data_IF_035372431093
#
_entry.id   IF_035372431093
#
_cell.length_a   1.000
_cell.length_b   1.000
_cell.length_c   1.000
_cell.angle_alpha   90.00
_cell.angle_beta   90.00
_cell.angle_gamma   90.00
#
_symmetry.space_group_name_H-M   'P 1'
#
loop_
_entity.id
_entity.type
_entity.pdbx_description
1 polymer ?
#
# COMPACT_ATOMS: atom_id res chain seq x y z
N UNK A 1 -2.04 -3.98 8.50
CA UNK A 1 -1.34 -3.35 9.50
C UNK A 1 0.27 -3.17 8.63
N UNK A 2 0.89 -4.28 9.21
CA UNK A 2 2.44 -4.72 8.87
C UNK A 2 2.93 -4.27 7.76
N UNK A 3 2.41 -4.19 6.71
CA UNK A 3 2.59 -3.95 5.46
C UNK A 3 2.51 -2.14 5.27
N UNK A 4 1.75 -1.50 6.03
CA UNK A 4 1.50 -0.47 5.91
C UNK A 4 2.40 0.51 7.21
N UNK A 5 3.23 -0.13 8.19
CA UNK A 5 4.20 -0.24 9.27
C UNK A 5 5.23 -0.19 8.05
N UNK A 6 5.45 -1.21 7.69
CA UNK A 6 6.73 -0.90 6.55
C UNK A 6 7.18 0.40 5.80
N UNK A 7 5.81 0.39 4.50
CA UNK A 7 5.44 1.36 3.72
C UNK A 7 5.89 3.08 4.47
N UNK A 8 5.26 3.77 5.59
CA UNK A 8 5.74 4.49 6.61
C UNK A 8 7.02 4.35 6.78
N UNK A 9 7.83 3.33 7.08
CA UNK A 9 9.11 3.39 7.72
C UNK A 9 10.18 3.77 6.72
N UNK A 10 9.57 2.94 5.41
CA UNK A 10 10.34 3.30 3.76
C UNK A 10 10.34 4.96 3.62
N UNK A 11 9.04 5.14 3.52
CA UNK A 11 9.09 6.60 2.84
C UNK A 11 9.31 8.02 3.73
N UNK A 12 9.23 7.86 5.14
CA UNK A 12 9.22 8.60 5.74
C UNK A 12 11.14 8.79 6.41
N UNK A 13 11.91 7.86 5.91
CA UNK A 13 13.33 7.51 6.00
C UNK A 13 13.63 8.36 4.59
N UNK A 14 13.40 7.79 3.47
CA UNK A 14 13.75 8.01 2.31
C UNK A 14 13.65 9.55 2.23
N UNK A 15 12.11 10.54 2.14
CA UNK A 15 12.27 12.09 2.62
C UNK A 15 13.31 12.27 3.56
N UNK A 16 13.50 11.64 4.48
CA UNK A 16 14.86 12.39 5.55
C UNK A 16 16.11 12.44 4.75
N UNK A 17 16.13 11.35 4.21
CA UNK A 17 17.80 11.04 3.47
C UNK A 17 17.59 12.21 2.45
N UNK A 18 16.89 11.86 1.73
CA UNK A 18 16.58 13.24 0.88
C UNK A 18 16.26 15.02 1.20
N UNK A 19 16.69 14.91 2.61
CA UNK A 19 16.65 16.61 2.90
C UNK A 19 14.78 17.00 3.02
N UNK A 20 13.77 16.15 2.25
CA UNK A 20 12.64 16.65 1.78
C UNK A 20 11.66 16.67 3.19
N UNK A 21 12.00 17.47 4.39
CA UNK A 21 11.70 17.66 5.23
C UNK A 21 9.75 18.09 4.62
N UNK A 22 9.68 18.49 3.96
CA UNK A 22 8.00 19.31 3.70
C UNK A 22 7.10 17.94 3.32
N UNK A 23 7.63 16.89 2.39
CA UNK A 23 7.37 16.43 1.78
C UNK A 23 6.78 15.15 3.22
N UNK A 24 7.88 15.04 4.03
CA UNK A 24 7.79 13.50 4.99
C UNK A 24 6.64 14.63 6.12
N UNK A 25 6.29 15.35 5.91
CA UNK A 25 5.05 15.67 6.74
C UNK A 25 3.96 15.43 6.08
N UNK A 26 3.76 15.85 4.94
CA UNK A 26 2.99 14.94 4.17
C UNK A 26 2.71 13.64 3.96
N UNK A 27 3.82 12.86 3.78
CA UNK A 27 3.57 11.99 4.12
C UNK A 27 2.84 10.27 5.12
N UNK A 28 3.22 12.08 6.53
CA UNK A 28 2.65 11.50 7.51
C UNK A 28 1.27 11.16 8.06
N UNK A 29 0.85 12.49 7.02
CA UNK A 29 -0.88 12.71 6.86
C UNK A 29 -1.40 11.59 5.75
N UNK A 30 -0.77 11.27 4.94
CA UNK A 30 -1.08 10.22 3.94
C UNK A 30 -1.37 8.77 4.73
N UNK A 31 0.04 8.37 5.49
CA UNK A 31 0.31 7.13 6.07
C UNK A 31 -0.72 7.22 7.15
N UNK A 32 -1.32 8.15 8.04
CA UNK A 32 -2.14 8.18 9.01
C UNK A 32 -3.46 8.19 8.47
N UNK A 33 -3.76 8.57 7.10
CA UNK A 33 -5.41 8.25 6.84
C UNK A 33 -5.14 6.80 6.19
N UNK A 34 -4.67 6.46 5.82
CA UNK A 34 -4.41 4.58 5.39
C UNK A 34 -4.59 3.69 6.81
N UNK A 35 -3.90 4.46 8.03
CA UNK A 35 -3.65 3.97 9.06
C UNK A 35 -5.52 4.23 9.72
N UNK A 36 -6.07 4.84 9.52
CA UNK A 36 -7.32 4.61 10.18
C UNK A 36 -8.28 3.67 9.33
N UNK A 37 -8.22 3.73 7.82
CA UNK A 37 -8.97 3.18 7.27
C UNK A 37 -8.75 1.61 7.98
N UNK A 38 -7.32 1.23 7.95
CA UNK A 38 -6.96 -0.26 8.27
C UNK A 38 -7.62 -0.60 9.43
N UNK A 39 -7.73 0.79 10.24
CA UNK A 39 -8.28 0.56 11.78
C UNK A 39 -9.52 0.31 11.50
N UNK A 40 -9.93 0.93 11.52
CA UNK A 40 -11.61 0.83 11.23
C UNK A 40 -12.11 -0.53 10.99
N UNK A 41 -11.15 -1.73 9.18
CA UNK A 41 -11.39 -2.90 9.11
C UNK A 41 -10.80 -3.69 10.30
N UNK A 42 -10.23 -3.87 11.01
CA UNK A 42 -9.00 -4.25 11.96
C UNK A 42 -9.73 -4.62 13.13
N UNK A 43 -10.29 -3.08 13.94
CA UNK A 43 -10.70 -2.68 14.66
C UNK A 43 -9.78 -1.90 15.96
N UNK A 44 -8.49 -1.19 15.35
CA UNK A 44 -7.49 -0.60 15.90
C UNK A 44 -6.28 -0.46 14.98
N UNK A 45 -5.28 0.10 16.44
CA UNK A 45 -4.18 0.18 15.48
C UNK A 45 -2.90 -0.73 16.61
N UNK A 46 -2.47 -1.61 15.95
CA UNK A 46 -1.52 -2.20 16.79
C UNK A 46 -0.15 -1.61 17.53
N UNK A 47 -0.08 -2.02 18.67
CA UNK A 47 0.89 -0.69 19.73
C UNK A 47 2.30 -0.89 18.72
N UNK A 48 3.17 -1.67 17.79
CA UNK A 48 4.46 -1.78 17.14
C UNK A 48 3.77 -0.65 16.40
N UNK A 49 2.76 -0.39 15.42
CA UNK A 49 2.59 0.51 14.41
C UNK A 49 2.79 1.73 15.12
N UNK A 50 2.26 1.96 16.25
CA UNK A 50 2.00 3.23 16.90
C UNK A 50 3.47 3.71 17.75
N UNK A 51 4.06 2.98 17.81
CA UNK A 51 5.69 2.92 18.47
C UNK A 51 6.44 3.36 17.41
N UNK A 52 6.40 2.42 16.33
CA UNK A 52 7.26 2.91 15.09
C UNK A 52 6.40 4.45 14.59
N UNK A 53 5.72 5.09 14.45
CA UNK A 53 4.98 6.19 14.15
C UNK A 53 5.55 7.48 15.54
N UNK A 54 5.75 6.90 16.46
CA UNK A 54 6.37 7.35 17.55
C UNK A 54 8.02 7.87 17.28
N UNK A 55 8.20 7.07 17.18
CA UNK A 55 9.76 7.38 16.83
C UNK A 55 10.20 7.93 15.59
N UNK A 56 9.50 7.82 13.96
CA UNK A 56 9.24 8.51 13.19
C UNK A 56 8.67 9.90 12.78
N UNK A 57 8.29 10.40 14.20
CA UNK A 57 7.57 11.74 14.36
C UNK A 57 8.57 12.04 15.50
N UNK A 58 9.32 11.92 16.09
CA UNK A 58 10.17 12.37 16.97
C UNK A 58 11.31 13.93 16.80
N UNK A 59 11.69 13.93 15.53
CA UNK A 59 12.44 14.69 14.51
C UNK A 59 11.96 15.82 14.72
N UNK A 60 10.09 16.00 14.04
CA UNK A 60 9.42 16.59 14.01
C UNK A 60 8.25 17.57 15.09
N UNK A 61 7.93 16.18 15.91
CA UNK A 61 7.50 16.50 16.92
C UNK A 61 7.44 15.59 18.48
N UNK A 62 8.92 16.24 18.85
CA UNK A 62 9.44 15.46 19.94
C UNK A 62 8.53 15.50 21.30
N UNK A 63 7.49 16.45 21.60
CA UNK A 63 6.78 16.47 22.50
C UNK A 63 5.78 15.28 22.69
N UNK A 64 5.01 15.20 21.63
CA UNK A 64 4.00 14.10 20.79
C UNK A 64 4.51 13.19 20.75
N UNK A 65 5.44 13.07 20.56
CA UNK A 65 6.64 11.88 20.02
C UNK A 65 6.72 10.93 21.56
N UNK A 66 7.61 11.55 22.78
CA UNK A 66 7.34 11.66 23.69
C UNK A 66 6.49 11.04 24.48
N UNK A 67 4.91 11.79 24.57
CA UNK A 67 3.92 11.91 24.94
C UNK A 67 3.17 10.35 24.39
N UNK A 68 3.16 9.84 22.99
CA UNK A 68 2.39 8.95 22.81
C UNK A 68 3.20 7.54 23.21
N UNK A 69 5.26 7.48 23.08
CA UNK A 69 5.61 6.53 23.59
C UNK A 69 5.54 5.67 25.52
N UNK A 70 4.98 6.59 26.18
CA UNK A 70 5.23 7.12 27.18
C UNK A 70 3.62 6.14 27.29
N UNK A 71 2.42 7.14 26.75
CA UNK A 71 1.48 6.47 26.85
C UNK A 71 1.13 4.44 26.40
N UNK A 72 1.62 4.91 25.68
CA UNK A 72 2.06 2.90 25.37
C UNK A 72 3.10 1.98 26.19
N UNK A 73 3.37 2.68 27.10
CA UNK A 73 4.03 1.56 27.90
C UNK A 73 5.59 1.56 28.21
N UNK A 74 5.83 2.92 27.34
CA UNK A 74 7.59 2.37 27.42
C UNK A 74 8.26 3.18 28.40
N UNK A 75 9.23 2.94 28.60
CA UNK A 75 10.52 3.12 29.58
C UNK A 75 11.49 3.99 28.56
N UNK A 76 11.77 4.72 29.08
CA UNK A 76 12.60 6.07 28.88
C UNK A 76 12.36 6.70 27.87
N UNK A 77 13.10 7.34 27.16
CA UNK A 77 13.01 8.31 26.07
C UNK A 77 13.10 7.79 24.80
N UNK A 78 11.65 8.52 23.64
CA UNK A 78 11.14 7.65 22.16
C UNK A 78 12.91 7.89 21.45
N UNK A 79 14.22 9.34 21.67
CA UNK A 79 15.07 9.54 21.36
C UNK A 79 16.19 7.97 21.49
N UNK A 80 15.68 7.17 22.36
CA UNK A 80 16.98 6.50 22.86
C UNK A 80 16.62 5.10 21.94
N UNK A 81 15.45 5.25 21.77
CA UNK A 81 14.45 3.88 20.73
C UNK A 81 15.57 4.02 19.17
N UNK A 82 16.02 2.68 18.88
CA UNK A 82 16.74 2.65 17.23
C UNK A 82 15.54 2.77 16.16
N UNK A 83 16.12 3.86 15.30
CA UNK A 83 15.28 3.80 13.99
C UNK A 83 14.82 3.07 13.46
N UNK A 84 14.05 2.44 12.93
CA UNK A 84 13.09 1.75 12.32
C UNK A 84 13.45 1.18 11.47
N UNK A 85 13.55 0.07 10.99
CA UNK A 85 14.10 -0.88 9.46
C UNK A 85 12.50 -1.17 8.99
N UNK A 86 12.56 -1.19 7.90
CA UNK A 86 11.64 -2.13 6.99
C UNK A 86 11.78 -3.10 5.80
N UNK A 87 11.24 -3.70 5.63
CA UNK A 87 11.42 -5.11 4.62
C UNK A 87 10.52 -4.60 3.93
N UNK A 88 11.59 -4.97 2.51
CA UNK A 88 11.01 -4.75 0.64
C UNK A 88 10.02 -5.83 0.79
N UNK A 89 10.19 -6.97 0.76
CA UNK A 89 9.30 -7.65 0.48
C UNK A 89 7.84 -7.96 1.40
N UNK A 90 7.90 -7.18 2.38
CA UNK A 90 6.61 -6.90 4.12
C UNK A 90 5.76 -5.82 2.80
N UNK A 91 6.27 -5.08 1.92
CA UNK A 91 5.55 -3.87 1.46
C UNK A 91 5.38 -4.12 0.26
N UNK A 92 5.57 -5.03 -0.53
CA UNK A 92 4.64 -5.83 -1.68
C UNK A 92 3.15 -5.91 -1.26
N UNK A 93 2.27 -5.63 -2.33
CA UNK A 93 0.89 -5.92 -2.76
C UNK A 93 0.95 -7.16 -3.06
N UNK A 94 0.17 -8.49 -2.38
CA UNK A 94 -0.16 -9.70 -2.46
C UNK A 94 -1.06 -9.83 -3.80
N UNK A 95 -2.31 -8.43 -4.07
CA UNK A 95 -2.89 -8.34 -5.06
C UNK A 95 -3.16 -6.98 -5.81
N UNK A 96 -3.38 -6.85 -6.68
CA UNK A 96 -3.44 -5.49 -7.66
C UNK A 96 -5.07 -5.54 -8.21
N UNK A 97 -5.68 -4.51 -8.08
CA UNK A 97 -6.83 -4.36 -9.23
C UNK A 97 -6.04 -3.64 -10.14
N UNK A 98 -6.91 -4.41 -10.87
CA UNK A 98 -6.65 -4.63 -12.88
C UNK A 98 -7.84 -3.78 -13.65
N UNK A 99 -7.71 -3.35 -14.17
CA UNK A 99 -8.87 -3.12 -15.02
C UNK A 99 -8.94 -3.84 -16.08
N UNK A 100 -9.81 -4.23 -16.46
CA UNK A 100 -9.98 -5.07 -17.77
C UNK A 100 -10.87 -4.27 -18.79
N UNK A 101 -10.40 -4.10 -19.86
CA UNK A 101 -10.97 -3.50 -21.13
C UNK A 101 -11.44 -4.70 -21.92
N UNK A 102 -12.45 -4.01 -22.82
CA UNK A 102 -13.13 -4.83 -24.04
C UNK A 102 -13.27 -3.81 -25.33
N UNK A 103 -11.88 -3.57 -26.22
CA UNK A 103 -11.48 -2.67 -27.23
C UNK A 103 -11.95 -1.12 -26.54
N UNK A 104 -10.69 -1.37 -25.82
CA UNK A 104 -10.28 0.03 -24.95
C UNK A 104 -11.10 0.20 -24.00
N UNK A 105 -12.12 -0.09 -23.79
CA UNK A 105 -13.28 0.42 -22.65
C UNK A 105 -13.32 -0.51 -21.30
N UNK A 106 -13.03 0.39 -20.56
CA UNK A 106 -13.03 -0.29 -18.88
C UNK A 106 -14.48 -1.13 -18.75
N UNK A 107 -14.14 -2.20 -18.65
CA UNK A 107 -15.73 -3.16 -18.68
C UNK A 107 -15.73 -3.89 -17.24
N UNK A 108 -14.52 -3.91 -16.66
CA UNK A 108 -14.48 -4.33 -15.34
C UNK A 108 -13.76 -4.13 -14.04
N UNK A 109 -13.23 -4.44 -13.21
CA UNK A 109 -12.16 -4.20 -12.42
C UNK A 109 -12.06 -5.42 -11.25
N UNK A 110 -10.64 -6.08 -11.44
CA UNK A 110 -10.51 -7.60 -11.19
C UNK A 110 -9.31 -7.18 -10.23
N UNK A 111 -9.37 -7.94 -9.13
CA UNK A 111 -8.41 -7.85 -7.68
C UNK A 111 -7.94 -9.22 -8.16
N UNK A 112 -6.17 -9.51 -8.54
CA UNK A 112 -5.61 -10.33 -9.14
C UNK A 112 -4.09 -10.58 -7.89
N UNK A 113 -3.72 -11.60 -7.94
CA UNK A 113 -1.90 -11.59 -7.26
C UNK A 113 -1.29 -11.23 -7.97
N UNK A 114 -0.30 -10.15 -7.14
CA UNK A 114 0.16 -9.19 -7.97
C UNK A 114 1.66 -10.28 -8.85
N UNK A 115 1.30 -11.47 -8.61
CA UNK A 115 2.62 -12.32 -9.16
C UNK A 115 1.90 -14.03 -10.25
N UNK A 116 0.96 -13.43 -10.50
CA UNK A 116 -0.19 -13.99 -11.51
C UNK A 116 0.47 -14.06 -12.96
N UNK A 117 0.56 -15.40 -13.66
CA UNK A 117 1.20 -15.46 -14.97
C UNK A 117 0.14 -14.61 -15.99
N UNK A 118 0.54 -14.40 -16.76
CA UNK A 118 -0.04 -13.56 -18.00
C UNK A 118 -1.09 -14.46 -18.42
N UNK A 119 -0.97 -15.96 -18.41
CA UNK A 119 -2.05 -16.62 -18.91
C UNK A 119 -3.47 -16.69 -17.92
N UNK A 120 -2.93 -16.78 -16.59
CA UNK A 120 -4.08 -16.95 -15.52
C UNK A 120 -4.46 -15.54 -15.65
N UNK A 121 -3.91 -14.55 -15.16
CA UNK A 121 -4.40 -13.16 -15.58
C UNK A 121 -5.26 -12.60 -16.14
N UNK A 122 -5.08 -13.03 -17.92
CA UNK A 122 -5.99 -13.16 -18.83
C UNK A 122 -7.74 -13.92 -18.50
N UNK A 123 -7.24 -14.85 -18.32
CA UNK A 123 -8.32 -16.28 -18.12
C UNK A 123 -9.14 -15.47 -16.45
N UNK A 124 -9.04 -15.01 -15.72
CA UNK A 124 -9.59 -14.09 -15.03
C UNK A 124 -10.42 -13.18 -15.74
N UNK A 125 -9.17 -12.48 -16.25
CA UNK A 125 -10.19 -10.85 -17.05
C UNK A 125 -11.10 -11.49 -17.94
N UNK A 126 -11.10 -12.51 -18.86
CA UNK A 126 -12.73 -12.93 -19.57
C UNK A 126 -13.34 -13.43 -18.72
N UNK A 127 -13.01 -13.90 -17.45
CA UNK A 127 -14.29 -14.67 -16.59
C UNK A 127 -15.04 -12.88 -15.85
N UNK A 128 -14.34 -12.30 -15.65
CA UNK A 128 -15.09 -10.97 -14.88
C UNK A 128 -16.25 -10.46 -16.06
N UNK A 129 -15.58 -10.54 -17.04
CA UNK A 129 -16.29 -9.86 -18.72
C UNK A 129 -16.65 -10.92 -19.21
N UNK A 130 -17.05 -11.62 -19.35
CA UNK A 130 -18.02 -13.24 -19.58
C UNK A 130 -19.30 -12.50 -20.67
N UNK A 131 -19.80 -11.98 -20.27
CA UNK A 131 -21.08 -11.51 -20.40
C UNK A 131 -21.10 -10.59 -21.23
N UNK A 132 -20.09 -9.97 -21.35
CA UNK A 132 -19.62 -8.44 -22.23
C UNK A 132 -18.42 -9.22 -23.64
N UNK A 133 -18.56 -10.25 -23.56
CA UNK A 133 -17.63 -11.08 -24.73
C UNK A 133 -18.47 -11.12 -25.58
N UNK A 134 -19.14 -10.73 -26.72
CA UNK A 134 -20.23 -11.58 -27.78
C UNK A 134 -19.39 -11.66 -28.90
N UNK A 135 -18.42 -11.26 -29.13
CA UNK A 135 -17.71 -11.37 -30.43
C UNK A 135 -16.46 -12.55 -30.43
N UNK A 136 -15.71 -12.75 -31.80
CA UNK A 136 -14.78 -12.86 -31.54
C UNK A 136 -13.48 -12.58 -31.03
N UNK A 137 -12.93 -13.29 -29.96
CA UNK A 137 -11.31 -12.63 -30.09
C UNK A 137 -10.30 -12.53 -30.68
N UNK A 138 -9.70 -11.62 -31.08
CA UNK A 138 -8.66 -11.46 -31.61
C UNK A 138 -7.18 -11.04 -31.32
N UNK A 139 -7.61 -9.95 -30.14
CA UNK A 139 -6.01 -10.09 -29.53
C UNK A 139 -6.25 -9.82 -28.06
N UNK A 140 -5.36 -10.51 -26.66
CA UNK A 140 -5.66 -10.35 -25.65
C UNK A 140 -4.12 -9.74 -25.33
N UNK A 141 -3.88 -8.49 -24.37
CA UNK A 141 -2.56 -7.75 -24.12
C UNK A 141 -3.25 -7.86 -22.60
N UNK A 142 -1.73 -8.60 -21.94
CA UNK A 142 -1.90 -8.14 -20.65
C UNK A 142 -1.04 -7.34 -20.17
N UNK A 143 -0.57 -6.00 -19.41
CA UNK A 143 0.48 -5.49 -18.86
C UNK A 143 0.12 -5.90 -17.35
N UNK A 144 1.52 -5.88 -16.86
CA UNK A 144 1.68 -6.59 -15.49
C UNK A 144 1.31 -5.51 -14.68
N UNK A 145 0.39 -6.04 -13.39
CA UNK A 145 -0.34 -4.53 -12.32
C UNK A 145 -0.85 -3.38 -13.08
N UNK A 146 -1.31 -3.20 -14.54
CA UNK A 146 -1.68 -2.30 -14.67
C UNK A 146 -2.82 -2.23 -15.60
N UNK A 147 -3.01 -3.47 -16.73
CA UNK A 147 -4.39 -3.59 -17.22
C UNK A 147 -4.39 -4.75 -18.13
N UNK A 148 -5.84 -5.27 -18.06
CA UNK A 148 -5.78 -6.35 -19.23
C UNK A 148 -6.70 -5.68 -20.35
N UNK A 149 -6.47 -5.86 -21.33
CA UNK A 149 -7.23 -5.61 -22.80
C UNK A 149 -7.60 -6.55 -23.94
N UNK A 150 -8.62 -7.28 -24.20
CA UNK A 150 -8.98 -8.16 -25.03
C UNK A 150 -9.77 -7.11 -26.41
N UNK A 151 -9.46 -7.69 -27.18
CA UNK A 151 -9.53 -7.09 -28.53
C UNK A 151 -10.67 -8.18 -29.37
N UNK A 152 -11.77 -7.95 -29.74
CA UNK A 152 -12.85 -8.46 -30.23
C UNK A 152 -13.61 -7.84 -31.28
N UNK A 153 -13.46 -8.85 -32.19
CA UNK A 153 -14.60 -7.98 -33.74
C UNK A 153 -15.82 -8.64 -33.63
#
# INVERSE_FOLDING_TARGET
MIKERHRLVYDITTRLESFSLNTAISGFMEHNNNLIEIAKKEGGIDKETLSTMAVLLSPFAPHIAEEIWEQLGHEGSVFRAGWPTYDEEAMKDDEVEVPVQINGKTRAVISISADISKEDAIAAGKAAVADKLTGTIIKEIYVPKKIINIVQK
#
